data_IF_146402184639
#
_entry.id   IF_146402184639
#
_cell.length_a   1.000
_cell.length_b   1.000
_cell.length_c   1.000
_cell.angle_alpha   90.00
_cell.angle_beta   90.00
_cell.angle_gamma   90.00
#
_symmetry.space_group_name_H-M   'P 1'
#
loop_
_entity.id
_entity.type
_entity.pdbx_description
1 polymer ?
#
# COMPACT_ATOMS: atom_id res chain seq x y z
N UNK A 1 -22.27 -30.20 3.69
CA UNK A 1 -21.75 -29.30 4.86
C UNK A 1 -21.30 -27.82 5.37
N UNK A 2 -21.51 -27.67 6.03
CA UNK A 2 -21.53 -25.57 6.23
C UNK A 2 -21.34 -24.69 5.65
N UNK A 3 -21.58 -23.84 4.39
CA UNK A 3 -21.69 -22.87 4.04
C UNK A 3 -20.62 -22.02 4.96
N UNK A 4 -20.16 -21.25 4.93
CA UNK A 4 -19.16 -20.09 6.19
C UNK A 4 -18.17 -18.97 5.43
N UNK A 5 -18.40 -18.97 3.82
CA UNK A 5 -16.85 -17.82 3.71
C UNK A 5 -17.68 -16.50 3.90
N UNK A 6 -17.54 -16.23 5.84
CA UNK A 6 -18.33 -15.00 6.23
C UNK A 6 -16.90 -13.88 5.80
N UNK A 7 -17.07 -13.30 4.07
CA UNK A 7 -16.60 -12.50 3.95
C UNK A 7 -17.13 -10.64 4.92
N UNK A 8 -16.84 -10.74 6.11
CA UNK A 8 -17.46 -9.57 6.77
C UNK A 8 -17.04 -8.81 5.59
N UNK A 9 -17.89 -7.51 5.03
CA UNK A 9 -17.99 -6.98 4.36
C UNK A 9 -17.09 -5.45 5.29
N UNK A 10 -15.78 -5.46 5.22
CA UNK A 10 -14.81 -4.71 5.92
C UNK A 10 -15.12 -3.78 4.66
N UNK A 11 -15.18 -2.29 4.93
CA UNK A 11 -15.23 -1.32 4.08
C UNK A 11 -14.05 -0.82 3.90
N UNK A 12 -13.72 -1.23 2.54
CA UNK A 12 -12.18 -1.56 2.25
C UNK A 12 -11.63 0.01 2.82
N UNK A 13 -10.43 -0.37 3.59
CA UNK A 13 -9.65 0.74 4.48
C UNK A 13 -9.38 2.03 3.50
N UNK A 14 -9.64 2.61 4.27
CA UNK A 14 -9.19 4.26 3.35
C UNK A 14 -8.12 4.27 3.71
N UNK A 15 -7.42 4.69 2.34
CA UNK A 15 -5.92 4.74 2.14
C UNK A 15 -5.51 6.58 1.94
N UNK A 16 -5.32 6.81 2.83
CA UNK A 16 -4.60 8.60 2.50
C UNK A 16 -2.96 8.63 1.90
N UNK A 17 -3.32 9.22 0.83
CA UNK A 17 -1.86 9.83 0.00
C UNK A 17 -1.20 11.17 0.83
N UNK A 18 0.06 10.52 1.80
CA UNK A 18 0.75 11.62 2.69
C UNK A 18 2.15 12.43 1.46
N UNK A 19 1.81 13.11 0.83
CA UNK A 19 2.91 13.62 -0.52
C UNK A 19 3.99 14.41 0.69
N UNK A 20 4.23 14.73 1.81
CA UNK A 20 4.82 15.30 2.92
C UNK A 20 6.16 14.21 3.16
N UNK A 21 5.58 12.98 3.54
CA UNK A 21 6.34 11.87 3.64
C UNK A 21 6.63 10.68 2.43
N UNK A 22 6.14 11.06 1.24
CA UNK A 22 6.13 10.21 0.50
C UNK A 22 5.71 8.77 0.66
N UNK A 23 4.57 8.65 1.31
CA UNK A 23 3.60 7.39 2.14
C UNK A 23 2.29 7.27 1.52
N UNK A 24 1.87 6.48 1.56
CA UNK A 24 0.94 5.71 1.56
C UNK A 24 -0.29 5.20 2.86
N UNK A 25 -0.77 5.79 3.61
CA UNK A 25 -0.99 5.60 4.91
C UNK A 25 -2.67 5.18 5.13
N UNK A 26 -2.82 4.33 6.43
CA UNK A 26 -4.25 4.20 6.68
C UNK A 26 -4.66 5.34 7.51
N UNK A 27 -6.18 5.86 7.77
CA UNK A 27 -6.48 7.12 8.31
C UNK A 27 -5.91 6.66 9.61
N UNK A 28 -5.47 5.59 10.51
CA UNK A 28 -5.00 5.21 11.83
C UNK A 28 -3.48 5.75 11.40
N UNK A 29 -2.52 5.99 10.61
CA UNK A 29 -1.83 6.09 10.35
C UNK A 29 -0.48 4.67 10.96
N UNK A 30 -1.10 3.30 11.63
CA UNK A 30 -0.49 3.18 11.52
C UNK A 30 0.35 1.88 10.69
N UNK A 31 -0.50 1.66 9.51
CA UNK A 31 -0.13 0.53 8.57
C UNK A 31 0.42 1.92 7.31
N UNK A 32 1.27 1.44 6.60
CA UNK A 32 1.69 2.35 5.71
C UNK A 32 2.76 1.49 4.53
N UNK A 33 2.76 2.24 3.31
CA UNK A 33 4.05 2.18 2.50
C UNK A 33 4.70 3.20 1.73
N UNK A 34 5.85 3.16 2.08
CA UNK A 34 6.29 4.26 1.54
C UNK A 34 6.94 3.97 -0.05
N UNK A 35 7.32 5.05 -0.93
CA UNK A 35 7.99 4.86 -1.66
C UNK A 35 9.07 6.66 -1.95
N UNK A 36 9.98 6.49 -2.94
CA UNK A 36 10.59 7.90 -3.52
C UNK A 36 10.94 7.87 -4.98
N UNK A 37 10.53 9.06 -5.28
CA UNK A 37 10.39 9.04 -6.67
C UNK A 37 11.76 9.25 -7.36
N UNK A 38 11.94 8.70 -8.13
CA UNK A 38 13.48 8.73 -9.07
C UNK A 38 13.29 8.86 -10.57
N UNK A 39 14.63 9.10 -11.40
CA UNK A 39 14.75 9.69 -12.27
C UNK A 39 13.76 10.64 -12.35
N UNK A 40 14.17 11.72 -11.87
CA UNK A 40 13.37 13.02 -11.83
C UNK A 40 11.68 13.09 -11.61
N UNK A 41 11.32 12.53 -10.80
CA UNK A 41 9.68 11.87 -10.80
C UNK A 41 9.04 10.93 -12.16
N UNK A 42 9.86 10.51 -12.67
CA UNK A 42 8.92 9.31 -13.87
C UNK A 42 9.08 7.93 -13.36
N UNK A 43 9.47 7.65 -11.96
CA UNK A 43 9.48 6.22 -11.83
C UNK A 43 9.10 6.41 -9.87
N UNK A 44 8.27 6.04 -9.81
CA UNK A 44 7.66 5.24 -7.88
C UNK A 44 8.53 3.96 -7.53
N UNK A 45 9.70 4.36 -6.83
CA UNK A 45 9.93 3.15 -5.93
C UNK A 45 9.65 2.84 -4.55
N UNK A 46 8.64 2.08 -4.77
CA UNK A 46 8.02 1.43 -3.28
C UNK A 46 9.27 0.54 -2.83
N UNK A 47 9.58 1.08 -1.61
CA UNK A 47 11.38 0.96 -0.26
C UNK A 47 10.43 0.25 0.39
N UNK A 48 9.59 0.60 1.50
CA UNK A 48 8.84 -0.22 2.35
C UNK A 48 7.52 -0.23 2.53
N UNK A 49 6.79 -1.55 2.96
CA UNK A 49 5.39 -1.31 3.40
C UNK A 49 5.59 -2.30 4.93
N UNK A 50 4.89 -1.20 5.96
CA UNK A 50 4.66 -1.60 7.24
C UNK A 50 3.18 -1.95 7.66
N UNK A 51 3.29 -3.37 8.28
CA UNK A 51 1.46 -3.74 8.71
C UNK A 51 1.80 -4.10 10.02
N UNK A 52 1.35 -3.68 11.24
CA UNK A 52 1.52 -3.55 12.66
C UNK A 52 0.72 -5.18 12.75
N UNK A 53 1.16 -6.24 13.25
CA UNK A 53 1.33 -7.45 13.92
C UNK A 53 -0.78 -7.26 14.17
N UNK A 54 -1.19 -6.64 14.95
CA UNK A 54 -2.91 -6.24 15.23
C UNK A 54 -3.72 -6.42 14.05
N UNK A 55 -3.09 -6.07 13.09
CA UNK A 55 -3.83 -5.76 11.80
C UNK A 55 -3.40 -6.52 10.71
N UNK A 56 -2.67 -7.67 11.10
CA UNK A 56 -1.89 -8.51 9.76
C UNK A 56 -3.51 -9.66 9.70
N UNK A 57 -3.40 -10.15 8.24
CA UNK A 57 -4.23 -10.46 7.82
C UNK A 57 -5.91 -10.01 7.50
N UNK A 58 -5.43 -8.51 7.56
CA UNK A 58 -6.66 -7.58 7.23
C UNK A 58 -6.40 -7.42 5.30
N UNK A 59 -4.96 -8.14 4.75
CA UNK A 59 -4.99 -7.19 3.30
C UNK A 59 -4.51 -5.49 3.35
N UNK A 60 -4.58 -5.41 4.45
CA UNK A 60 -3.72 -3.94 4.20
C UNK A 60 -2.67 -3.70 3.35
N UNK A 61 -1.67 -4.32 3.87
CA UNK A 61 -0.51 -4.33 2.23
C UNK A 61 -1.02 -4.04 0.71
N UNK A 62 -2.16 -5.05 0.82
CA UNK A 62 -2.28 -5.07 -0.59
C UNK A 62 -2.95 -3.73 -0.89
N UNK A 63 -4.09 -3.56 -0.06
CA UNK A 63 -4.90 -2.26 -0.14
C UNK A 63 -3.75 -0.66 -0.27
N UNK A 64 -2.94 -0.31 0.18
CA UNK A 64 -1.44 0.66 0.25
C UNK A 64 -0.59 0.28 -1.18
N UNK A 65 -0.24 -1.05 -1.76
CA UNK A 65 -0.14 -1.44 -2.90
C UNK A 65 -0.76 -0.80 -4.19
N UNK A 66 -2.21 -1.11 -3.85
CA UNK A 66 -3.49 -0.71 -5.12
C UNK A 66 -3.16 1.07 -4.93
N UNK A 67 -3.36 1.29 -3.92
CA UNK A 67 -3.42 2.67 -3.82
C UNK A 67 -2.18 3.74 -4.60
N UNK A 68 -0.69 2.68 -4.27
CA UNK A 68 0.23 3.41 -5.16
C UNK A 68 0.18 3.34 -6.42
N UNK A 69 -0.19 1.86 -6.47
CA UNK A 69 -0.06 1.33 -8.46
C UNK A 69 -0.93 2.44 -9.22
N UNK A 70 -2.39 2.80 -8.46
CA UNK A 70 -3.42 3.77 -9.18
C UNK A 70 -2.80 5.21 -8.72
N UNK A 71 -1.82 5.54 -7.83
CA UNK A 71 -1.47 6.60 -8.03
C UNK A 71 -0.22 7.05 -9.01
N UNK A 72 0.74 6.25 -9.17
CA UNK A 72 1.66 5.80 -10.01
C UNK A 72 0.72 5.74 -11.93
N UNK A 73 0.25 5.10 -12.10
CA UNK A 73 -1.24 5.13 -13.05
C UNK A 73 -1.45 6.25 -13.08
N UNK A 74 -2.47 7.02 -12.50
CA UNK A 74 -3.05 7.69 -13.13
C UNK A 74 -1.92 9.84 -13.28
N UNK A 75 -0.58 9.24 -12.41
CA UNK A 75 0.71 10.27 -12.91
C UNK A 75 1.74 9.66 -14.07
N UNK A 76 0.97 8.60 -14.65
CA UNK A 76 1.67 7.81 -15.73
C UNK A 76 3.13 8.06 -15.31
N UNK A 77 3.83 6.96 -14.07
CA UNK A 77 4.83 7.05 -13.46
C UNK A 77 5.09 5.23 -13.91
N UNK A 78 6.75 5.05 -14.06
CA UNK A 78 6.93 3.29 -13.53
C UNK A 78 6.76 3.08 -12.42
N UNK A 79 6.45 1.69 -12.07
CA UNK A 79 6.50 1.58 -10.61
C UNK A 79 7.94 -0.05 -10.05
N UNK A 80 8.83 0.50 -9.64
CA UNK A 80 9.62 -0.16 -9.32
C UNK A 80 9.49 -0.85 -7.59
N UNK A 81 9.23 -2.42 -7.55
CA UNK A 81 9.25 -2.72 -6.04
C UNK A 81 10.60 -2.96 -4.98
N UNK A 82 11.14 -2.53 -5.00
CA UNK A 82 11.98 -2.18 -4.15
C UNK A 82 12.53 -2.74 -2.59
N UNK A 83 11.07 -2.68 -2.32
CA UNK A 83 10.67 -3.15 -0.57
C UNK A 83 11.30 -4.46 -0.57
N UNK A 84 12.20 -4.63 0.52
CA UNK A 84 12.60 -6.18 1.12
C UNK A 84 11.70 -7.14 1.45
N UNK A 85 10.57 -6.79 1.48
CA UNK A 85 9.46 -7.78 1.80
C UNK A 85 8.97 -8.37 0.66
N UNK A 86 9.11 -7.66 -0.32
CA UNK A 86 8.36 -8.71 -1.71
C UNK A 86 9.54 -9.85 -2.14
N UNK A 87 10.78 -9.78 -1.40
CA UNK A 87 11.71 -10.09 -2.05
C UNK A 87 11.96 -11.91 -1.75
N UNK A 88 10.87 -12.25 -1.05
CA UNK A 88 10.94 -13.47 -0.10
C UNK A 88 9.87 -14.27 -0.34
#
# INVERSE_FOLDING_TARGET
>A
MATGSNQAAAVPPKIIWNEKENRFETEDKKAYLEYELRNGGKVMDITHTFVPSSKRGLGLASHLSVAAFNHAQNNSLSVIPSCSYISL
#
